data_IF_604363561471
#
_entry.id   IF_604363561471
#
_cell.length_a   1.000
_cell.length_b   1.000
_cell.length_c   1.000
_cell.angle_alpha   90.00
_cell.angle_beta   90.00
_cell.angle_gamma   90.00
#
_symmetry.space_group_name_H-M   'P 1'
#
loop_
_entity.id
_entity.type
_entity.pdbx_description
1 polymer ?
#
# COMPACT_ATOMS: atom_id res chain seq x y z
N UNK A 1 11.05 -19.96 -12.25
CA UNK A 1 9.98 -20.87 -12.40
C UNK A 1 9.68 -21.59 -13.55
N UNK A 2 9.07 -22.85 -13.50
CA UNK A 2 8.87 -23.26 -14.51
C UNK A 2 7.40 -23.19 -15.44
N UNK A 3 7.73 -23.21 -16.51
CA UNK A 3 6.48 -22.56 -17.28
C UNK A 3 4.80 -23.86 -17.00
N UNK A 4 5.18 -24.86 -16.60
CA UNK A 4 4.00 -25.63 -16.48
C UNK A 4 3.57 -25.02 -14.62
N UNK A 5 4.39 -24.55 -14.17
CA UNK A 5 3.54 -24.09 -12.72
C UNK A 5 2.96 -23.07 -12.87
N UNK A 6 3.38 -21.52 -14.24
CA UNK A 6 2.79 -20.90 -14.03
C UNK A 6 1.33 -21.18 -14.67
N UNK A 7 1.30 -22.08 -16.18
CA UNK A 7 -0.20 -22.38 -16.33
C UNK A 7 -0.78 -22.68 -15.22
N UNK A 8 -0.75 -23.65 -14.33
CA UNK A 8 -1.56 -24.20 -13.41
C UNK A 8 -1.62 -23.22 -12.50
N UNK A 9 -0.84 -22.24 -11.72
CA UNK A 9 -1.62 -20.67 -11.37
C UNK A 9 -2.82 -20.11 -11.93
N UNK A 10 -2.41 -19.74 -13.47
CA UNK A 10 -3.48 -19.34 -14.18
C UNK A 10 -4.98 -20.36 -14.04
N UNK A 11 -4.65 -21.25 -14.54
CA UNK A 11 -5.81 -22.12 -14.35
C UNK A 11 -6.96 -22.35 -12.95
N UNK A 12 -5.83 -21.88 -12.16
CA UNK A 12 -6.20 -22.12 -10.63
C UNK A 12 -7.43 -20.44 -10.57
N UNK A 13 -6.30 -19.54 -11.06
CA UNK A 13 -7.40 -18.29 -10.86
C UNK A 13 -8.26 -18.68 -11.79
N UNK A 14 -8.41 -18.68 -12.81
CA UNK A 14 -9.57 -18.65 -13.96
C UNK A 14 -10.91 -19.32 -13.39
N UNK A 15 -10.22 -20.39 -12.46
CA UNK A 15 -11.31 -21.60 -12.62
C UNK A 15 -11.82 -21.11 -10.57
N UNK A 16 -11.27 -20.05 -10.06
CA UNK A 16 -11.28 -19.55 -8.85
C UNK A 16 -12.50 -18.10 -9.47
N UNK A 17 -12.63 -17.47 -9.91
CA UNK A 17 -13.05 -16.11 -10.95
C UNK A 17 -12.20 -15.64 -10.31
N UNK A 18 -10.74 -15.40 -9.42
CA UNK A 18 -9.78 -14.19 -9.57
C UNK A 18 -9.06 -13.74 -10.51
N UNK A 19 -9.49 -12.50 -10.44
CA UNK A 19 -8.95 -11.06 -10.94
C UNK A 19 -7.96 -10.40 -11.15
N UNK A 20 -6.67 -10.98 -11.38
CA UNK A 20 -5.31 -10.33 -11.06
C UNK A 20 -4.87 -9.43 -12.19
N UNK A 21 -4.38 -8.00 -11.93
CA UNK A 21 -3.26 -7.88 -13.20
C UNK A 21 -2.03 -8.18 -12.67
N UNK A 22 -1.16 -7.69 -13.60
CA UNK A 22 0.12 -8.07 -13.90
C UNK A 22 1.06 -8.51 -12.66
N UNK A 23 1.10 -6.68 -12.00
CA UNK A 23 2.20 -6.63 -11.14
C UNK A 23 1.91 -7.67 -9.73
N UNK A 24 0.28 -8.10 -9.50
CA UNK A 24 -0.44 -8.73 -8.66
C UNK A 24 0.04 -10.10 -8.75
N UNK A 25 0.15 -11.12 -9.86
CA UNK A 25 0.31 -12.25 -10.91
C UNK A 25 2.27 -12.19 -10.33
N UNK A 26 2.69 -11.42 -10.58
CA UNK A 26 4.46 -11.32 -10.18
C UNK A 26 4.40 -11.75 -9.02
N UNK A 27 3.83 -11.02 -8.12
CA UNK A 27 3.75 -11.06 -6.67
C UNK A 27 3.50 -12.50 -6.21
N UNK A 28 2.24 -12.49 -6.63
CA UNK A 28 1.41 -14.15 -6.48
C UNK A 28 2.42 -15.11 -6.79
N UNK A 29 2.90 -15.44 -7.96
CA UNK A 29 3.92 -16.03 -8.86
C UNK A 29 5.28 -16.07 -7.72
N UNK A 30 6.17 -15.26 -7.37
CA UNK A 30 6.64 -14.94 -6.31
C UNK A 30 6.54 -15.87 -5.28
N UNK A 31 5.29 -15.75 -4.42
CA UNK A 31 5.22 -16.14 -3.38
C UNK A 31 4.81 -17.21 -3.45
N UNK A 32 4.93 -18.18 -4.73
CA UNK A 32 4.28 -19.35 -4.92
C UNK A 32 5.98 -20.13 -4.96
N UNK A 33 6.46 -19.47 -6.02
CA UNK A 33 7.96 -19.86 -5.77
C UNK A 33 8.50 -19.64 -4.54
N UNK A 34 8.16 -19.05 -3.45
CA UNK A 34 9.06 -18.97 -2.07
C UNK A 34 8.07 -20.21 -1.01
N UNK A 35 7.03 -19.88 -1.48
CA UNK A 35 5.96 -21.34 -0.34
C UNK A 35 5.54 -22.65 -0.59
N UNK A 36 5.39 -22.85 -2.18
CA UNK A 36 4.77 -23.53 -2.74
C UNK A 36 3.90 -23.81 -3.21
N UNK A 37 2.89 -24.43 -3.90
CA UNK A 37 2.00 -25.03 -4.57
C UNK A 37 0.73 -23.69 -4.21
N UNK A 38 0.40 -23.04 -4.74
CA UNK A 38 -0.83 -21.97 -4.33
C UNK A 38 -2.32 -23.53 -4.15
N UNK A 39 -3.33 -23.23 -3.22
CA UNK A 39 -4.96 -23.57 -2.80
C UNK A 39 -5.68 -22.37 -3.11
N UNK A 40 -6.66 -22.82 -3.59
CA UNK A 40 -7.68 -22.20 -3.17
C UNK A 40 -8.86 -22.50 -2.25
N UNK A 41 -9.30 -21.25 -1.02
CA UNK A 41 -10.27 -21.69 -0.04
C UNK A 41 -10.16 -22.67 0.62
N UNK A 42 -8.82 -23.47 0.99
CA UNK A 42 -8.30 -24.66 1.07
C UNK A 42 -8.63 -24.80 2.90
N UNK A 43 -10.03 -26.12 3.04
CA UNK A 43 -10.32 -26.52 4.13
C UNK A 43 -10.04 -28.14 4.33
N UNK A 44 -8.82 -28.41 3.89
CA UNK A 44 -8.13 -29.98 3.94
C UNK A 44 -7.40 -30.14 5.34
N UNK A 45 -7.93 -31.04 6.29
CA UNK A 45 -7.41 -31.26 7.78
C UNK A 45 -6.07 -32.03 7.69
N UNK A 46 -5.08 -31.29 7.45
CA UNK A 46 -3.62 -31.36 7.83
C UNK A 46 -2.88 -30.29 7.96
N UNK A 47 -1.47 -30.19 8.48
CA UNK A 47 -0.40 -29.43 8.39
C UNK A 47 -0.29 -28.73 6.89
N UNK A 48 -0.15 -27.49 7.03
CA UNK A 48 -0.18 -26.61 5.47
C UNK A 48 1.21 -26.31 5.46
N UNK A 49 1.72 -25.95 4.37
CA UNK A 49 3.28 -25.33 3.50
C UNK A 49 2.54 -25.08 2.19
N UNK A 50 2.71 -23.87 1.73
CA UNK A 50 2.53 -23.86 0.64
C UNK A 50 1.95 -21.98 0.55
N UNK A 51 1.09 -21.23 -1.11
CA UNK A 51 -0.03 -20.61 -0.46
C UNK A 51 -1.58 -20.61 -0.29
N UNK A 52 -2.15 -20.22 0.27
CA UNK A 52 -3.63 -19.97 0.55
C UNK A 52 -4.12 -19.12 0.22
N UNK A 53 -4.92 -19.05 -1.28
CA UNK A 53 -5.65 -17.94 -1.30
C UNK A 53 -6.96 -17.96 -1.02
N UNK A 54 -7.76 -17.02 -0.75
CA UNK A 54 -8.73 -16.96 0.35
C UNK A 54 -9.74 -16.07 -0.67
N UNK A 55 -11.04 -16.40 -1.18
CA UNK A 55 -11.56 -15.85 -2.28
C UNK A 55 -12.62 -15.21 -1.54
N UNK A 56 -13.36 -15.78 -0.80
CA UNK A 56 -14.59 -15.34 0.27
C UNK A 56 -14.14 -15.03 1.55
N UNK A 57 -14.59 -14.23 2.12
CA UNK A 57 -15.22 -13.68 3.90
C UNK A 57 -14.90 -15.56 4.25
N UNK A 58 -14.11 -15.40 5.69
CA UNK A 58 -14.53 -16.61 6.30
C UNK A 58 -15.20 -16.40 7.66
N UNK A 59 -15.94 -17.03 8.22
CA UNK A 59 -16.46 -16.90 9.12
C UNK A 59 -15.61 -17.16 10.30
N UNK A 60 -16.37 -16.66 11.58
CA UNK A 60 -15.01 -16.13 12.12
C UNK A 60 -14.87 -17.53 13.22
N UNK A 61 -15.75 -18.46 13.34
CA UNK A 61 -14.76 -19.91 13.47
C UNK A 61 -13.98 -20.37 12.42
N UNK A 62 -13.95 -20.15 11.28
CA UNK A 62 -13.40 -20.76 10.14
C UNK A 62 -11.71 -19.97 9.95
N UNK A 63 -12.05 -18.55 10.05
CA UNK A 63 -10.63 -17.92 10.22
C UNK A 63 -9.65 -18.28 11.58
N UNK A 64 -10.74 -18.62 12.91
CA UNK A 64 -9.74 -19.58 13.74
C UNK A 64 -9.02 -20.95 13.53
N UNK A 65 -10.32 -21.48 12.96
CA UNK A 65 -9.35 -22.90 12.27
C UNK A 65 -8.56 -22.85 11.11
N UNK A 66 -8.48 -21.73 10.39
CA UNK A 66 -7.45 -21.28 9.18
C UNK A 66 -6.30 -21.05 10.09
N UNK A 67 -6.45 -19.97 11.25
CA UNK A 67 -5.18 -19.46 11.87
C UNK A 67 -4.55 -20.28 12.67
N UNK A 68 -4.96 -20.98 13.27
CA UNK A 68 -4.40 -22.42 13.76
C UNK A 68 -3.42 -22.99 13.42
N UNK A 69 -3.98 -23.78 11.72
CA UNK A 69 -3.50 -24.61 10.66
C UNK A 69 -2.46 -23.97 10.41
N UNK A 70 -2.14 -22.64 10.61
CA UNK A 70 -1.07 -22.36 9.81
C UNK A 70 0.04 -22.23 10.60
N UNK A 71 1.59 -22.62 9.56
CA UNK A 71 2.90 -22.73 9.97
C UNK A 71 3.35 -21.51 9.53
N UNK A 72 5.10 -21.10 9.66
CA UNK A 72 5.57 -20.37 9.23
C UNK A 72 5.81 -20.67 7.46
N UNK A 73 5.56 -21.88 6.95
CA UNK A 73 5.42 -22.37 5.82
C UNK A 73 4.47 -21.81 4.78
N UNK A 74 3.59 -21.03 5.67
CA UNK A 74 2.63 -20.87 4.97
C UNK A 74 2.41 -19.44 4.46
N UNK A 75 1.50 -18.41 3.42
CA UNK A 75 1.50 -17.38 2.94
C UNK A 75 -0.35 -17.59 2.84
N UNK A 76 -0.87 -16.66 3.39
CA UNK A 76 -2.43 -16.15 2.82
C UNK A 76 -2.33 -15.09 1.71
N UNK A 77 -3.15 -15.19 0.82
CA UNK A 77 -3.29 -14.22 -0.01
C UNK A 77 -4.89 -13.97 -0.39
N UNK A 78 -5.19 -12.38 -0.24
CA UNK A 78 -6.59 -12.32 -0.61
C UNK A 78 -6.66 -11.22 -1.65
N UNK A 79 -7.03 -11.70 -2.58
CA UNK A 79 -7.00 -10.49 -4.15
C UNK A 79 -8.34 -9.66 -4.25
N UNK A 80 -9.04 -9.80 -3.10
CA UNK A 80 -10.26 -9.29 -2.98
C UNK A 80 -10.26 -7.83 -1.81
N UNK A 81 -8.80 -7.75 -1.41
CA UNK A 81 -8.83 -7.21 0.52
C UNK A 81 -9.11 -6.02 0.94
N UNK A 82 -9.81 -5.25 0.02
CA UNK A 82 -10.71 -4.06 0.32
C UNK A 82 -11.95 -4.47 0.67
N UNK A 83 -12.61 -5.45 0.52
CA UNK A 83 -13.84 -5.92 1.14
C UNK A 83 -13.75 -5.99 2.63
N UNK A 84 -14.46 -5.98 3.78
CA UNK A 84 -14.44 -5.36 5.01
C UNK A 84 -14.61 -6.88 5.62
N UNK A 85 -15.18 -8.01 5.09
CA UNK A 85 -15.53 -9.57 5.18
C UNK A 85 -14.36 -10.24 5.75
N UNK A 86 -12.80 -9.24 5.34
CA UNK A 86 -11.55 -10.52 5.55
C UNK A 86 -11.06 -9.77 6.80
N UNK A 87 -11.18 -8.13 7.26
CA UNK A 87 -10.94 -7.30 8.42
C UNK A 87 -10.65 -8.48 9.52
N UNK A 88 -11.78 -9.34 9.95
CA UNK A 88 -11.25 -10.28 11.13
C UNK A 88 -10.07 -11.28 11.03
N UNK A 89 -9.60 -12.03 9.85
CA UNK A 89 -9.00 -12.59 9.69
C UNK A 89 -7.46 -11.92 9.27
N UNK A 90 -7.21 -10.69 9.19
CA UNK A 90 -6.64 -10.16 8.45
C UNK A 90 -6.01 -9.62 9.72
N UNK A 91 -6.50 -9.23 11.09
CA UNK A 91 -6.73 -8.93 12.09
C UNK A 91 -5.33 -9.64 13.03
N UNK A 92 -5.80 -10.86 12.49
CA UNK A 92 -5.27 -12.28 13.63
C UNK A 92 -3.24 -12.59 12.72
N UNK A 93 -3.56 -11.97 11.75
CA UNK A 93 -2.06 -12.46 10.57
C UNK A 93 -1.33 -11.61 11.12
N UNK A 94 0.12 -11.21 10.83
CA UNK A 94 0.95 -10.73 11.02
C UNK A 94 0.68 -10.26 8.75
N UNK A 95 0.14 -8.84 8.89
CA UNK A 95 0.52 -8.16 7.35
C UNK A 95 2.10 -8.41 7.17
N UNK A 96 2.47 -9.05 5.62
CA UNK A 96 3.75 -8.52 5.00
C UNK A 96 3.70 -7.65 3.73
N UNK A 97 2.59 -7.37 3.05
CA UNK A 97 2.45 -6.38 2.39
C UNK A 97 1.07 -6.45 1.44
N UNK A 98 1.21 -5.46 0.60
CA UNK A 98 -0.41 -5.17 -0.47
C UNK A 98 0.08 -4.96 -1.99
N UNK A 99 0.00 -5.17 -2.70
CA UNK A 99 -0.37 -4.71 -4.17
C UNK A 99 -1.51 -4.04 -4.31
N UNK A 100 -1.41 -2.28 -4.87
CA UNK A 100 -2.51 -2.09 -5.23
C UNK A 100 -3.53 -2.15 -6.58
N UNK A 101 -4.34 -1.97 -6.83
CA UNK A 101 -5.32 -2.01 -8.21
C UNK A 101 -4.78 -1.68 -9.19
N UNK A 102 -4.76 -2.66 -10.48
CA UNK A 102 -4.00 -2.57 -11.78
C UNK A 102 -4.92 -1.91 -12.84
N UNK A 103 -5.89 -0.97 -12.46
CA UNK A 103 -6.74 -0.50 -13.40
C UNK A 103 -7.86 -1.33 -13.69
N UNK A 104 -8.52 -1.61 -14.87
CA UNK A 104 -9.55 -2.50 -15.13
C UNK A 104 -8.94 -4.19 -14.95
N UNK A 105 -7.88 -4.27 -15.45
CA UNK A 105 -6.99 -5.60 -15.49
C UNK A 105 -7.21 -6.09 -14.49
N UNK A 106 -6.72 -5.29 -13.33
CA UNK A 106 -6.80 -6.12 -11.80
C UNK A 106 -7.77 -4.84 -10.91
N UNK A 107 -9.23 -5.17 -10.77
CA UNK A 107 -9.54 -3.85 -10.39
C UNK A 107 -9.51 -4.06 -8.72
N UNK A 108 -8.61 -5.04 -8.40
CA UNK A 108 -8.89 -5.42 -6.57
C UNK A 108 -7.41 -5.06 -6.03
N UNK A 109 -7.64 -4.78 -4.77
CA UNK A 109 -6.16 -4.84 -4.06
C UNK A 109 -6.07 -6.69 -3.68
N UNK A 110 -4.73 -6.60 -3.61
CA UNK A 110 -4.23 -7.85 -3.48
C UNK A 110 -3.34 -7.49 -1.71
N UNK A 111 -3.97 -8.38 -1.17
CA UNK A 111 -3.30 -8.33 0.29
C UNK A 111 -2.48 -9.64 0.79
N UNK A 112 -1.49 -9.89 1.36
CA UNK A 112 -0.34 -10.79 1.34
C UNK A 112 -0.22 -11.01 2.92
N UNK A 113 -0.29 -11.78 3.32
CA UNK A 113 0.46 -12.04 5.02
C UNK A 113 0.13 -13.69 5.68
N UNK A 114 0.75 -13.85 6.67
CA UNK A 114 1.01 -15.03 7.98
C UNK A 114 0.97 -15.12 8.76
N UNK A 115 2.25 -15.98 9.84
CA UNK A 115 1.77 -15.67 11.18
C UNK A 115 3.37 -15.45 11.55
N UNK A 116 3.93 -14.99 10.74
CA UNK A 116 5.39 -14.42 10.79
C UNK A 116 6.73 -13.78 9.59
N UNK A 117 7.51 -13.23 9.59
CA UNK A 117 8.61 -13.15 8.93
C UNK A 117 9.75 -14.27 8.92
N UNK A 118 10.29 -15.39 9.93
CA UNK A 118 10.76 -15.81 10.40
C UNK A 118 11.53 -16.99 8.64
N UNK A 119 10.59 -16.80 7.79
CA UNK A 119 10.93 -17.67 6.31
C UNK A 119 12.28 -16.62 5.65
N UNK A 120 11.94 -15.04 6.22
CA UNK A 120 12.23 -14.33 4.93
C UNK A 120 13.75 -13.62 5.34
N UNK A 121 13.95 -13.84 6.82
CA UNK A 121 14.99 -12.93 7.41
C UNK A 121 16.09 -13.92 7.12
N UNK A 122 16.08 -15.19 7.30
CA UNK A 122 17.11 -15.97 7.11
C UNK A 122 17.52 -15.82 5.18
N UNK A 123 16.78 -15.93 4.26
CA UNK A 123 17.19 -15.83 3.16
C UNK A 123 17.81 -13.93 2.83
N UNK A 124 17.01 -13.38 3.06
CA UNK A 124 17.57 -12.18 2.71
C UNK A 124 19.25 -11.78 2.56
N UNK A 125 19.52 -12.09 3.38
CA UNK A 125 21.20 -12.15 2.90
C UNK A 125 21.81 -12.79 2.25
N UNK A 126 21.09 -13.81 0.97
CA UNK A 126 21.25 -14.55 -0.42
C UNK A 126 20.93 -12.84 -1.19
N UNK A 127 20.18 -11.74 -0.55
CA UNK A 127 19.83 -10.92 -1.86
C UNK A 127 21.59 -10.91 -2.76
N UNK A 128 21.22 -10.63 -4.42
CA UNK A 128 22.22 -10.43 -4.58
C UNK A 128 21.79 -8.57 -5.40
N UNK A 129 20.92 -8.33 -5.30
CA UNK A 129 20.34 -6.92 -5.22
C UNK A 129 21.02 -6.03 -3.41
N UNK A 130 21.38 -4.85 -3.82
CA UNK A 130 21.94 -4.31 -2.36
C UNK A 130 21.76 -3.13 -2.92
N UNK A 131 20.82 -2.72 -1.64
CA UNK A 131 20.16 -1.04 -2.21
C UNK A 131 21.96 0.11 -1.66
N UNK A 132 21.10 1.57 -2.43
CA UNK A 132 22.21 2.33 -1.46
C UNK A 132 21.65 2.80 -0.44
N UNK A 133 22.37 2.72 0.71
CA UNK A 133 22.07 3.28 1.99
C UNK A 133 21.90 5.06 1.88
N UNK A 134 21.15 5.58 2.01
CA UNK A 134 21.36 7.22 2.04
C UNK A 134 20.77 8.10 3.47
N UNK A 135 21.43 8.81 3.42
CA UNK A 135 20.68 9.42 5.13
C UNK A 135 21.34 10.75 4.79
N UNK A 136 20.83 11.64 5.80
CA UNK A 136 21.04 13.22 5.50
C UNK A 136 21.01 13.30 7.37
N UNK A 137 21.47 14.20 7.65
CA UNK A 137 22.07 14.98 8.97
C UNK A 137 21.91 16.59 8.80
N UNK A 138 21.57 17.56 9.94
CA UNK A 138 21.91 18.36 10.05
C UNK A 138 23.46 18.98 9.93
N UNK A 139 23.63 20.31 8.91
CA UNK A 139 24.88 20.93 8.76
C UNK A 139 24.66 22.09 10.33
N UNK A 140 26.60 21.86 10.22
CA UNK A 140 26.73 22.24 11.76
C UNK A 140 26.14 21.81 13.14
N UNK A 141 25.10 20.64 12.89
CA UNK A 141 24.92 19.73 13.84
C UNK A 141 25.55 19.04 14.36
N UNK A 142 26.01 17.83 15.49
CA UNK A 142 26.89 17.15 15.96
C UNK A 142 27.37 16.37 14.70
N UNK A 143 29.11 16.55 14.62
CA UNK A 143 29.52 15.81 13.95
C UNK A 143 29.42 14.36 13.58
N UNK A 144 29.38 14.04 15.20
CA UNK A 144 29.41 12.35 15.24
C UNK A 144 28.05 11.63 14.88
N UNK A 145 27.45 12.52 14.44
CA UNK A 145 25.56 12.48 14.44
C UNK A 145 25.56 10.43 13.25
N UNK A 146 26.25 10.50 12.11
CA UNK A 146 25.91 9.56 11.34
C UNK A 146 27.23 9.10 11.68
N UNK A 147 28.46 8.51 12.82
CA UNK A 147 29.59 7.92 13.27
C UNK A 147 29.06 6.74 13.14
N UNK A 148 28.31 6.11 14.02
CA UNK A 148 28.04 5.34 14.45
C UNK A 148 26.86 3.90 13.19
N UNK A 149 26.32 4.91 12.26
CA UNK A 149 25.75 4.32 10.90
C UNK A 149 27.06 3.97 9.97
N UNK A 150 28.01 5.26 9.71
CA UNK A 150 28.63 4.89 8.63
C UNK A 150 29.70 3.04 9.00
N UNK A 151 30.11 3.40 10.31
CA UNK A 151 30.83 2.33 11.30
C UNK A 151 30.23 0.72 10.84
N UNK A 152 29.11 1.01 11.15
CA UNK A 152 27.86 0.00 10.56
C UNK A 152 27.73 -0.37 8.87
N UNK A 153 27.60 -0.21 8.33
CA UNK A 153 27.51 0.58 6.98
C UNK A 153 28.98 -0.37 6.33
N UNK A 154 30.15 0.11 6.86
CA UNK A 154 31.30 -0.14 6.49
C UNK A 154 31.44 -1.73 6.99
N UNK A 155 31.29 -2.13 8.12
CA UNK A 155 31.14 -3.57 8.13
C UNK A 155 30.57 -4.13 7.58
N UNK A 156 29.27 -4.17 6.97
CA UNK A 156 28.50 -4.80 6.50
C UNK A 156 28.76 -4.75 4.72
N UNK A 157 30.00 -3.92 4.21
CA UNK A 157 30.42 -3.64 3.01
C UNK A 157 29.35 -3.20 2.00
N UNK A 158 28.72 -2.19 2.85
CA UNK A 158 27.41 -1.29 2.03
C UNK A 158 27.98 -0.37 1.88
N UNK A 159 27.22 -0.04 0.04
CA UNK A 159 27.48 1.39 -0.63
C UNK A 159 26.25 2.79 -0.05
N UNK A 160 27.20 3.84 0.47
CA UNK A 160 26.29 4.78 0.69
C UNK A 160 26.78 6.14 0.73
N UNK A 161 25.45 6.95 0.67
CA UNK A 161 25.72 8.74 0.80
C UNK A 161 25.18 9.33 1.82
N UNK A 162 25.61 9.79 2.94
CA UNK A 162 25.52 10.77 3.92
C UNK A 162 26.11 12.02 3.53
N UNK A 163 25.11 12.81 4.01
CA UNK A 163 25.39 14.53 3.64
C UNK A 163 24.74 15.34 4.68
N UNK A 164 25.59 16.26 4.98
CA UNK A 164 24.63 17.35 5.77
C UNK A 164 23.86 17.96 4.85
N UNK A 165 22.63 18.30 5.42
CA UNK A 165 21.84 19.28 4.60
C UNK A 165 21.85 20.61 5.30
N UNK A 166 20.98 21.70 4.70
CA UNK A 166 20.78 22.93 5.25
C UNK A 166 19.31 22.68 5.48
N UNK A 167 19.26 22.91 7.25
CA UNK A 167 17.87 23.43 7.30
C UNK A 167 16.67 25.01 7.49
N UNK A 168 15.75 24.90 7.43
CA UNK A 168 15.27 26.00 7.32
C UNK A 168 14.89 26.12 8.97
N UNK A 169 14.60 24.93 9.66
CA UNK A 169 14.75 25.10 11.16
C UNK A 169 15.88 24.53 12.08
N UNK A 170 16.93 25.69 12.13
CA UNK A 170 17.93 25.29 12.40
C UNK A 170 17.99 24.10 13.40
N UNK A 171 17.29 23.24 14.47
CA UNK A 171 17.24 22.30 14.83
C UNK A 171 17.08 21.12 15.00
N UNK A 172 16.11 20.91 13.71
CA UNK A 172 15.45 19.67 13.05
C UNK A 172 15.61 19.40 11.44
N UNK A 173 15.36 18.39 11.23
CA UNK A 173 15.19 18.30 9.68
C UNK A 173 13.42 17.96 9.37
N UNK A 174 13.05 18.67 8.34
CA UNK A 174 11.46 19.07 7.89
C UNK A 174 11.26 17.92 7.18
N UNK A 175 10.17 17.58 7.00
CA UNK A 175 9.68 16.34 5.92
C UNK A 175 9.89 16.44 5.23
N UNK A 176 9.54 17.64 4.36
CA UNK A 176 9.74 18.10 2.89
C UNK A 176 11.34 18.44 2.80
N UNK A 177 12.21 18.73 3.64
CA UNK A 177 14.04 18.27 3.46
C UNK A 177 14.04 17.34 3.54
N UNK A 178 13.94 16.34 4.28
CA UNK A 178 13.97 15.17 3.63
C UNK A 178 13.62 14.43 2.85
N UNK A 179 11.97 14.90 2.20
CA UNK A 179 11.68 14.27 0.84
C UNK A 179 12.56 14.85 -0.28
N UNK A 180 13.05 16.27 -0.46
CA UNK A 180 13.78 17.02 -1.10
C UNK A 180 15.52 16.22 -1.52
N UNK A 181 15.71 15.93 0.08
CA UNK A 181 17.03 14.80 -0.45
C UNK A 181 16.64 13.58 -0.92
N UNK A 182 15.97 13.01 -0.55
CA UNK A 182 15.18 11.46 -1.09
C UNK A 182 15.40 11.59 -2.67
N UNK A 183 14.34 12.72 -3.33
CA UNK A 183 14.97 13.17 -4.77
C UNK A 183 15.65 13.24 -5.18
N UNK A 184 16.53 13.63 -4.56
CA UNK A 184 18.05 14.13 -4.97
C UNK A 184 18.83 12.76 -5.16
N UNK A 185 19.06 11.99 -4.45
CA UNK A 185 19.25 10.55 -4.46
C UNK A 185 18.77 9.72 -5.12
N UNK A 186 17.31 9.92 -5.78
CA UNK A 186 16.76 9.07 -6.64
C UNK A 186 16.92 9.39 -8.08
N UNK A 187 17.42 10.55 -8.28
CA UNK A 187 17.57 11.10 -9.33
C UNK A 187 19.76 10.99 -9.55
N UNK A 188 20.23 10.72 -8.48
CA UNK A 188 21.63 10.65 -9.00
C UNK A 188 21.95 9.26 -9.06
N UNK A 189 21.67 8.03 -8.20
CA UNK A 189 21.27 7.12 -7.97
C UNK A 189 20.97 6.22 -8.64
N UNK A 190 21.02 5.02 -9.26
CA UNK A 190 20.65 3.87 -10.47
C UNK A 190 20.13 2.68 -9.47
N UNK A 191 20.56 2.67 -8.73
CA UNK A 191 20.46 1.30 -7.80
C UNK A 191 18.82 1.90 -7.00
N UNK A 192 18.36 0.54 -6.22
CA UNK A 192 17.45 1.34 -5.56
C UNK A 192 17.85 1.54 -3.90
N UNK A 193 17.21 2.57 -3.03
CA UNK A 193 17.56 3.61 -2.02
C UNK A 193 16.98 2.45 -0.96
N UNK A 194 17.67 2.95 0.36
CA UNK A 194 17.24 2.83 1.42
C UNK A 194 17.59 4.00 2.70
N UNK A 195 16.85 4.83 2.48
CA UNK A 195 16.45 5.85 3.46
C UNK A 195 16.95 5.25 5.23
N UNK A 196 17.69 5.61 5.45
CA UNK A 196 18.40 5.49 7.32
C UNK A 196 18.01 6.71 8.23
N UNK A 197 17.79 6.88 9.25
CA UNK A 197 18.33 7.81 10.15
C UNK A 197 19.75 7.57 10.36
N UNK A 198 20.28 8.90 10.33
CA UNK A 198 21.76 9.75 10.44
C UNK A 198 21.77 9.10 11.95
N UNK A 199 21.70 8.79 13.16
CA UNK A 199 22.10 8.91 14.11
C UNK A 199 21.45 7.15 14.45
N UNK A 200 21.09 5.99 13.89
CA UNK A 200 21.16 4.61 13.87
C UNK A 200 22.11 4.15 13.69
N UNK A 201 22.13 2.32 13.74
CA UNK A 201 23.08 1.57 13.52
C UNK A 201 22.45 0.17 13.22
N UNK A 202 23.17 -0.12 12.32
CA UNK A 202 22.75 -1.26 11.56
C UNK A 202 23.07 -2.69 12.34
N UNK A 203 22.63 -3.56 12.90
CA UNK A 203 23.28 -4.43 13.43
C UNK A 203 23.35 -5.88 12.57
N UNK A 204 22.61 -5.78 11.40
CA UNK A 204 22.63 -6.79 10.24
C UNK A 204 22.19 -6.07 9.27
N UNK A 205 22.77 -6.69 8.12
CA UNK A 205 22.53 -6.31 6.79
C UNK A 205 21.05 -5.86 6.65
N UNK A 206 20.99 -4.70 6.00
CA UNK A 206 18.88 -4.58 6.28
C UNK A 206 18.61 -4.73 4.51
N UNK A 207 18.65 -5.90 4.00
CA UNK A 207 18.62 -6.98 2.58
C UNK A 207 17.19 -6.94 2.70
N UNK A 208 16.51 -7.04 3.24
CA UNK A 208 14.65 -7.78 3.57
C UNK A 208 14.23 -7.01 2.27
N UNK A 209 14.12 -5.70 1.91
CA UNK A 209 12.83 -5.22 0.76
C UNK A 209 13.43 -5.81 -0.31
N UNK A 210 15.41 -5.45 -0.43
CA UNK A 210 15.78 -6.07 -1.96
C UNK A 210 15.61 -7.55 -2.60
N UNK A 211 15.39 -8.70 -1.31
CA UNK A 211 15.07 -10.14 -1.36
C UNK A 211 13.70 -9.74 -1.73
N UNK A 212 12.79 -9.11 -1.55
CA UNK A 212 11.44 -9.38 -1.85
C UNK A 212 11.42 -8.76 -3.12
N UNK A 213 11.96 -7.88 -3.66
CA UNK A 213 11.84 -7.07 -4.80
C UNK A 213 10.43 -6.26 -5.21
N UNK A 214 10.05 -5.55 -3.85
CA UNK A 214 9.14 -4.64 -3.83
C UNK A 214 9.11 -3.36 -4.37
N UNK A 215 8.53 -2.82 -4.87
CA UNK A 215 8.44 -0.94 -4.99
C UNK A 215 8.47 -0.23 -3.90
N UNK A 216 8.58 -0.39 -2.65
CA UNK A 216 8.92 -0.21 -1.36
C UNK A 216 8.31 -0.65 -0.20
N UNK A 217 8.97 -0.65 0.69
CA UNK A 217 9.12 -1.19 1.73
C UNK A 217 9.25 -0.15 2.81
N UNK A 218 8.50 0.18 4.34
CA UNK A 218 8.15 0.86 5.34
C UNK A 218 7.45 0.00 6.64
N UNK A 219 7.76 0.37 7.60
CA UNK A 219 7.09 -0.25 8.78
C UNK A 219 6.01 0.39 9.19
N UNK A 220 4.78 0.10 10.08
CA UNK A 220 3.26 0.26 10.33
C UNK A 220 3.65 0.40 11.66
N UNK A 221 4.15 1.56 12.52
CA UNK A 221 4.64 2.26 13.90
C UNK A 221 2.80 2.42 14.27
N UNK A 222 2.40 1.69 15.40
CA UNK A 222 1.22 1.16 16.12
C UNK A 222 0.35 0.57 15.21
N UNK A 223 0.51 -0.03 14.19
CA UNK A 223 -0.10 -1.15 12.90
C UNK A 223 -0.75 0.06 12.31
N UNK A 224 -0.84 1.08 12.08
CA UNK A 224 -1.57 2.45 11.24
C UNK A 224 -0.64 3.65 11.10
N UNK A 225 0.46 3.77 11.62
CA UNK A 225 1.12 4.94 11.04
C UNK A 225 2.44 4.69 10.52
N UNK A 226 2.81 5.09 9.20
CA UNK A 226 3.77 5.19 8.34
C UNK A 226 5.21 5.97 9.35
N UNK A 227 5.96 4.86 9.43
CA UNK A 227 7.41 5.51 9.43
C UNK A 227 8.50 5.50 8.72
N UNK A 228 8.82 6.71 7.85
CA UNK A 228 9.73 6.95 7.27
C UNK A 228 11.31 7.28 7.77
N UNK A 229 11.67 6.98 8.88
CA UNK A 229 12.61 6.50 9.76
C UNK A 229 13.27 5.49 8.86
N UNK A 230 13.17 4.19 8.60
CA UNK A 230 13.30 3.70 7.73
C UNK A 230 12.97 3.19 6.22
N UNK A 231 12.85 3.72 5.27
CA UNK A 231 11.99 3.75 4.19
C UNK A 231 13.26 3.24 3.18
N UNK A 232 12.68 2.24 2.13
CA UNK A 232 12.99 1.38 0.90
C UNK A 232 12.11 2.07 -0.32
N UNK A 233 12.90 2.54 -1.48
CA UNK A 233 12.29 2.67 -2.86
C UNK A 233 13.19 1.54 -3.59
N UNK A 234 12.53 0.61 -4.23
CA UNK A 234 12.55 0.13 -5.09
C UNK A 234 12.66 0.83 -6.52
N UNK A 235 13.48 0.62 -7.65
CA UNK A 235 13.56 1.26 -9.15
C UNK A 235 12.39 0.86 -9.87
N UNK A 236 11.75 1.90 -9.39
CA UNK A 236 10.03 1.28 -10.24
C UNK A 236 9.49 2.80 -10.43
N UNK A 237 8.56 2.96 -11.70
CA UNK A 237 7.53 4.18 -11.72
C UNK A 237 6.97 4.67 -10.64
N UNK A 238 6.63 3.13 -9.99
CA UNK A 238 5.72 3.15 -8.50
C UNK A 238 5.95 4.12 -7.30
N UNK A 239 7.30 3.57 -7.58
CA UNK A 239 7.78 4.01 -6.40
C UNK A 239 8.64 5.53 -6.55
N UNK A 240 8.50 5.43 -7.62
CA UNK A 240 9.10 7.22 -8.26
C UNK A 240 7.76 7.83 -7.54
N UNK A 241 6.71 7.52 -8.27
CA UNK A 241 5.35 8.20 -8.17
C UNK A 241 5.01 8.43 -6.74
N UNK A 242 4.82 7.60 -5.53
CA UNK A 242 5.20 7.61 -4.75
C UNK A 242 5.94 9.00 -3.78
N UNK A 243 7.53 8.34 -4.27
CA UNK A 243 8.20 9.93 -3.54
C UNK A 243 8.14 11.13 -4.07
N UNK A 244 7.85 11.29 -5.28
CA UNK A 244 6.65 12.46 -5.72
C UNK A 244 5.70 13.02 -5.48
N UNK A 245 4.83 12.13 -4.90
CA UNK A 245 3.48 12.70 -4.31
C UNK A 245 4.13 13.28 -2.38
N UNK A 246 4.89 12.41 -1.87
CA UNK A 246 5.12 12.29 -0.90
C UNK A 246 6.27 14.10 -0.55
N UNK A 247 6.80 14.06 -1.70
CA UNK A 247 7.73 15.47 -1.81
C UNK A 247 6.44 16.40 -1.87
N UNK A 248 5.66 16.30 -2.45
CA UNK A 248 4.89 17.54 -3.00
C UNK A 248 3.90 17.83 -1.79
N UNK A 249 3.12 16.99 -1.16
CA UNK A 249 2.43 16.62 0.19
C UNK A 249 3.34 17.54 1.45
N UNK A 250 4.52 17.32 1.50
CA UNK A 250 5.76 17.61 2.48
C UNK A 250 5.68 18.96 2.10
N UNK A 251 6.06 19.43 1.30
CA UNK A 251 5.73 21.09 0.79
C UNK A 251 4.77 21.91 0.96
N UNK A 252 3.59 21.22 0.63
CA UNK A 252 2.18 22.13 0.76
C UNK A 252 2.00 22.03 2.25
N UNK A 253 2.01 21.20 2.85
CA UNK A 253 1.83 21.02 4.51
C UNK A 253 2.65 20.74 5.13
N UNK A 254 3.70 21.84 5.46
CA UNK A 254 5.07 21.29 6.21
C UNK A 254 4.56 21.73 8.25
N UNK A 255 3.44 21.86 8.53
CA UNK A 255 3.11 21.82 9.40
C UNK A 255 2.60 20.45 9.96
N UNK A 256 1.93 19.49 9.29
CA UNK A 256 1.69 18.21 9.37
C UNK A 256 2.77 17.57 9.52
N UNK A 257 2.17 16.08 10.47
CA UNK A 257 3.47 15.13 10.91
C UNK A 257 3.96 14.25 9.43
N UNK A 258 5.25 14.00 9.37
CA UNK A 258 5.25 13.13 8.42
C UNK A 258 5.01 11.55 7.99
N UNK A 259 5.12 11.47 8.84
CA UNK A 259 4.04 9.55 8.86
C UNK A 259 2.82 9.84 8.47
N UNK A 260 1.89 11.04 8.57
CA UNK A 260 1.05 11.25 8.21
C UNK A 260 0.63 11.19 6.52
N UNK A 261 1.85 12.47 6.21
CA UNK A 261 2.21 13.12 4.86
C UNK A 261 2.61 11.64 4.28
N UNK A 262 3.29 10.82 4.52
CA UNK A 262 3.47 9.71 3.93
C UNK A 262 2.46 8.33 3.39
N UNK A 263 1.44 8.61 4.62
CA UNK A 263 0.24 7.64 4.03
C UNK A 263 -0.81 7.59 2.94
N UNK A 264 -0.53 9.73 3.04
CA UNK A 264 -1.42 10.11 2.13
C UNK A 264 -0.57 9.95 0.90
N UNK A 265 0.65 10.02 1.33
CA UNK A 265 0.79 10.03 -0.34
C UNK A 265 1.32 8.21 -0.55
N UNK A 266 1.14 7.34 -0.11
CA UNK A 266 0.69 5.99 -0.18
C UNK A 266 -0.72 5.47 -0.64
N UNK A 267 -1.59 6.38 0.15
CA UNK A 267 -2.77 6.04 -0.53
C UNK A 267 -3.41 6.84 -1.79
N UNK A 268 -2.53 7.97 -2.10
CA UNK A 268 -2.89 8.68 -3.73
C UNK A 268 -2.34 7.79 -4.40
N UNK A 269 -0.90 7.20 -4.48
CA UNK A 269 -0.22 6.42 -5.29
C UNK A 269 -0.64 5.05 -5.39
N UNK A 270 -1.31 4.25 -4.47
CA UNK A 270 -1.54 2.60 -4.52
C UNK A 270 -3.15 2.88 -4.87
N UNK A 271 -3.45 4.03 -5.28
CA UNK A 271 -5.09 3.80 -5.85
C UNK A 271 -4.74 4.32 -7.36
N UNK A 272 -4.00 4.92 -7.91
CA UNK A 272 -3.79 5.20 -8.87
C UNK A 272 -3.15 3.93 -9.60
N UNK A 273 -2.04 3.33 -9.33
CA UNK A 273 -1.83 2.25 -9.75
C UNK A 273 -1.28 1.18 -8.87
N UNK A 274 -0.85 -0.05 -9.77
CA UNK A 274 -0.38 -1.37 -8.62
C UNK A 274 1.02 -1.26 -8.22
N UNK A 275 0.77 -0.37 -6.80
CA UNK A 275 2.30 -0.20 -5.86
C UNK A 275 2.63 -1.56 -5.09
N UNK A 276 3.60 -1.69 -5.20
CA UNK A 276 3.08 -2.90 -4.93
C UNK A 276 4.72 -2.64 -3.06
N UNK A 277 3.78 -3.16 -2.29
CA UNK A 277 4.15 -2.36 -0.81
C UNK A 277 4.27 -3.64 -0.09
N UNK A 278 5.80 -3.53 0.83
CA UNK A 278 6.07 -4.67 2.01
C UNK A 278 5.73 -4.02 3.37
N UNK A 279 5.61 -4.43 3.95
CA UNK A 279 5.32 -3.87 5.80
C UNK A 279 6.63 -4.71 6.34
N UNK A 280 7.58 -3.28 6.97
CA UNK A 280 8.58 -4.62 7.51
C UNK A 280 8.45 -4.50 8.59
N UNK A 281 8.73 -5.83 9.14
CA UNK A 281 8.61 -6.59 10.68
C UNK A 281 8.94 -5.94 11.89
N UNK A 282 8.50 -5.73 12.85
CA UNK A 282 8.86 -5.08 14.07
C UNK A 282 10.27 -5.49 14.71
N UNK A 283 11.17 -6.79 13.87
CA UNK A 283 12.04 -6.82 14.05
C UNK A 283 13.08 -6.25 13.29
N UNK A 284 12.47 -5.52 12.56
CA UNK A 284 13.59 -4.99 11.43
C UNK A 284 13.74 -3.56 11.61
N UNK A 285 12.87 -2.79 12.75
CA UNK A 285 13.73 -1.34 13.01
C UNK A 285 12.94 -1.38 14.75
N UNK A 286 13.73 -0.84 15.62
CA UNK A 286 13.32 -0.16 16.78
C UNK A 286 14.32 0.48 17.58
N UNK A 287 13.66 1.37 18.66
CA UNK A 287 13.84 2.43 19.24
C UNK A 287 14.95 1.78 20.47
N UNK A 288 16.20 2.80 20.56
CA UNK A 288 17.10 2.27 21.49
C UNK A 288 16.06 2.62 23.10
N UNK A 289 16.27 1.59 23.60
CA UNK A 289 15.48 1.27 25.22
C UNK A 289 14.21 0.27 24.82
N UNK A 290 13.64 0.44 24.00
CA UNK A 290 12.43 -0.70 23.29
C UNK A 290 12.73 -1.94 23.58
N UNK A 291 11.32 -2.87 23.94
CA UNK A 291 11.30 -4.73 24.37
C UNK A 291 12.14 -5.05 22.52
N UNK A 292 11.74 -4.49 21.23
CA UNK A 292 12.63 -5.35 20.48
C UNK A 292 14.10 -4.83 20.07
N UNK A 293 14.54 -3.94 20.91
CA UNK A 293 15.76 -3.19 20.62
C UNK A 293 17.09 -4.28 20.51
N UNK A 294 17.10 -5.34 21.17
CA UNK A 294 17.58 -6.45 20.96
C UNK A 294 18.04 -7.75 19.70
N UNK A 295 16.71 -7.46 19.07
CA UNK A 295 16.86 -8.19 17.89
C UNK A 295 16.10 -7.22 16.91
N UNK A 296 16.78 -5.84 16.81
CA UNK A 296 16.43 -4.98 15.47
C UNK A 296 17.31 -5.21 14.52
N UNK A 297 16.98 -5.62 13.42
CA UNK A 297 18.31 -4.55 11.97
C UNK A 297 18.42 -3.79 12.28
N UNK A 298 17.92 -3.04 12.43
CA UNK A 298 18.16 -1.18 12.04
C UNK A 298 18.00 -0.77 13.57
N UNK A 299 18.47 -0.64 14.47
CA UNK A 299 18.17 0.51 15.70
C UNK A 299 18.62 2.15 15.92
N UNK A 300 18.01 2.79 15.83
CA UNK A 300 17.18 4.15 16.15
C UNK A 300 17.55 4.64 17.69
N UNK A 301 18.20 5.58 17.72
CA UNK A 301 18.83 6.42 18.47
C UNK A 301 17.90 7.27 18.99
N UNK A 302 17.23 8.17 18.49
CA UNK A 302 16.39 9.00 18.90
C UNK A 302 14.97 8.47 18.81
N UNK A 303 15.04 9.23 19.99
CA UNK A 303 13.09 9.09 20.54
C UNK A 303 12.06 9.95 19.73
N UNK A 304 11.12 9.42 19.60
CA UNK A 304 10.15 9.41 18.57
C UNK A 304 9.17 10.70 18.94
N UNK A 305 8.94 11.63 18.05
CA UNK A 305 8.56 13.41 18.55
C UNK A 305 6.97 12.73 17.81
N UNK A 306 6.44 14.01 18.16
CA UNK A 306 5.56 14.67 17.43
C UNK A 306 4.88 14.96 15.67
N UNK A 307 6.00 15.23 15.33
CA UNK A 307 6.24 15.51 14.21
C UNK A 307 6.25 14.49 12.90
N UNK A 308 7.01 12.88 13.79
CA UNK A 308 6.71 12.31 12.95
C UNK A 308 5.84 11.41 13.16
N UNK A 309 5.64 11.08 14.44
CA UNK A 309 3.98 10.17 14.70
C UNK A 309 2.81 11.32 15.24
N UNK A 310 2.06 10.78 15.20
CA UNK A 310 0.83 11.52 15.80
C UNK A 310 0.57 11.86 17.13
N UNK A 311 0.24 12.92 17.44
CA UNK A 311 0.27 13.69 18.76
C UNK A 311 -0.50 12.90 20.07
N UNK A 312 -1.23 12.22 19.94
CA UNK A 312 -2.05 11.63 20.71
C UNK A 312 -2.24 9.77 20.71
N UNK A 313 -2.18 9.02 21.75
CA UNK A 313 -2.42 7.71 21.56
C UNK A 313 -3.74 7.42 21.71
N UNK A 314 -4.96 7.85 21.76
CA UNK A 314 -6.18 8.44 21.69
C UNK A 314 -6.90 8.37 20.65
N UNK A 315 -5.78 9.19 20.05
CA UNK A 315 -6.09 9.49 18.09
C UNK A 315 -6.41 7.83 17.47
N UNK A 316 -5.48 6.89 17.80
CA UNK A 316 -5.63 5.25 17.34
C UNK A 316 -6.90 4.68 18.20
N UNK A 317 -7.34 5.59 19.16
CA UNK A 317 -9.35 5.11 19.49
C UNK A 317 -10.60 5.66 19.12
N UNK A 318 -10.05 6.33 18.22
CA UNK A 318 -10.60 7.42 17.68
C UNK A 318 -11.02 7.17 16.14
N UNK A 319 -9.81 7.02 15.52
CA UNK A 319 -9.62 6.32 14.35
C UNK A 319 -10.21 4.74 14.20
N UNK A 320 -9.92 4.19 15.47
CA UNK A 320 -10.02 2.48 15.30
C UNK A 320 -11.18 1.82 14.65
N UNK A 321 -11.67 2.64 13.09
CA UNK A 321 -12.24 1.59 12.59
C UNK A 321 -11.79 0.88 11.37
N UNK A 322 -11.57 -0.08 11.07
CA UNK A 322 -10.64 -0.64 10.26
C UNK A 322 -11.11 -0.18 8.69
N UNK A 323 -10.28 0.52 7.72
CA UNK A 323 -10.43 -0.34 6.46
C UNK A 323 -9.32 0.29 5.36
N UNK A 324 -9.20 -0.42 4.32
CA UNK A 324 -8.29 -0.43 3.04
C UNK A 324 -6.38 -0.79 3.81
N UNK A 325 -6.47 -1.99 3.78
CA UNK A 325 -5.00 -2.75 4.48
C UNK A 325 -4.87 -2.17 6.01
N UNK A 326 -6.11 -2.01 6.52
CA UNK A 326 -5.55 -1.55 8.10
C UNK A 326 -6.23 -0.23 8.30
N UNK A 327 -6.29 0.92 7.16
CA UNK A 327 -5.93 2.35 7.69
C UNK A 327 -7.43 3.08 8.37
N UNK A 328 -7.15 4.06 8.98
CA UNK A 328 -8.37 5.00 9.43
C UNK A 328 -8.37 6.41 8.69
N UNK A 329 -9.78 6.88 8.32
CA UNK A 329 -9.71 8.11 7.54
C UNK A 329 -10.44 8.55 6.63
N UNK A 330 -10.98 9.87 6.31
CA UNK A 330 -11.82 9.73 5.37
C UNK A 330 -11.41 9.07 3.86
N UNK A 331 -12.42 8.60 3.23
CA UNK A 331 -12.50 7.49 2.19
C UNK A 331 -11.38 8.84 0.88
N UNK A 332 -10.35 8.18 1.02
CA UNK A 332 -9.63 8.29 -0.60
C UNK A 332 -10.39 7.35 -1.42
N UNK A 333 -10.38 7.87 -2.63
CA UNK A 333 -10.56 6.87 -3.77
C UNK A 333 -9.97 5.57 -3.56
N UNK A 334 -10.87 4.35 -3.67
CA UNK A 334 -9.86 2.71 -3.70
C UNK A 334 -8.78 3.04 -4.99
N UNK A 335 -10.05 3.16 -5.99
CA UNK A 335 -9.47 2.98 -7.96
C UNK A 335 -9.21 4.41 -8.32
N UNK A 336 -8.36 5.01 -9.14
CA UNK A 336 -8.39 6.14 -9.60
C UNK A 336 -8.09 5.74 -11.26
N UNK A 337 -8.99 5.64 -12.65
CA UNK A 337 -8.15 5.33 -13.86
C UNK A 337 -8.04 6.88 -14.35
N UNK A 338 -7.37 6.72 -15.08
CA UNK A 338 -7.54 8.14 -15.85
C UNK A 338 -7.61 7.27 -17.92
N UNK A 339 -8.14 8.13 -18.41
CA UNK A 339 -8.88 7.84 -19.95
C UNK A 339 -7.75 8.83 -20.40
N UNK A 340 -7.59 8.83 -22.21
CA UNK A 340 -7.38 9.19 -23.08
C UNK A 340 -8.15 10.45 -23.38
N UNK A 341 -8.77 10.92 -23.09
CA UNK A 341 -9.71 11.78 -23.34
C UNK A 341 -9.44 13.47 -22.90
N UNK A 342 -9.22 14.14 -23.98
CA UNK A 342 -8.78 15.64 -23.62
C UNK A 342 -9.48 16.62 -22.43
N UNK A 343 -10.31 16.13 -21.59
CA UNK A 343 -11.39 16.62 -21.06
C UNK A 343 -10.86 16.44 -19.69
N UNK A 344 -10.82 17.61 -19.03
CA UNK A 344 -10.70 17.81 -17.51
C UNK A 344 -11.77 17.39 -16.95
N UNK A 345 -12.96 17.12 -17.54
CA UNK A 345 -14.00 16.65 -16.02
C UNK A 345 -13.90 14.96 -15.64
N UNK A 346 -14.20 15.33 -14.51
CA UNK A 346 -14.02 13.75 -13.64
C UNK A 346 -15.46 13.20 -12.82
N UNK A 347 -15.61 12.20 -12.87
CA UNK A 347 -16.56 11.42 -12.51
C UNK A 347 -16.54 10.66 -11.15
N UNK A 348 -17.14 10.61 -10.12
CA UNK A 348 -16.44 9.91 -8.67
C UNK A 348 -17.90 8.91 -8.78
N UNK A 349 -17.28 7.48 -8.81
CA UNK A 349 -18.64 6.64 -8.17
C UNK A 349 -18.60 6.21 -6.77
N UNK A 350 -19.58 6.12 -6.27
CA UNK A 350 -19.26 5.50 -5.08
C UNK A 350 -20.13 4.66 -5.00
N UNK A 351 -19.95 3.39 -4.29
CA UNK A 351 -20.33 1.77 -4.59
C UNK A 351 -20.83 1.92 -2.73
N UNK A 352 -21.95 2.50 -2.38
CA UNK A 352 -22.57 1.61 -1.04
C UNK A 352 -22.66 0.72 -0.55
N UNK A 353 -23.00 0.84 1.11
CA UNK A 353 -23.51 -0.78 1.39
C UNK A 353 -22.20 -1.41 1.92
N UNK A 354 -21.13 -1.39 1.60
CA UNK A 354 -20.29 -2.74 1.18
C UNK A 354 -20.09 -3.04 2.48
N UNK A 355 -20.13 -3.18 3.31
CA UNK A 355 -20.27 -3.96 4.47
C UNK A 355 -21.26 -5.19 4.80
N UNK A 356 -22.50 -4.63 4.20
CA UNK A 356 -23.91 -5.47 4.44
C UNK A 356 -23.99 -6.11 2.82
N UNK A 357 -23.09 -6.52 2.14
CA UNK A 357 -23.38 -6.68 0.73
C UNK A 357 -22.23 -7.99 0.88
N UNK A 358 -22.77 -8.78 -0.43
CA UNK A 358 -21.62 -10.53 -0.46
C UNK A 358 -20.35 -9.59 -1.08
N UNK A 359 -19.25 -10.62 -0.68
CA UNK A 359 -18.04 -10.33 -1.30
C UNK A 359 -17.84 -10.54 -2.98
N UNK A 360 -18.37 -11.48 -3.68
CA UNK A 360 -18.57 -11.63 -4.85
C UNK A 360 -19.19 -10.58 -5.12
N UNK A 361 -20.27 -9.70 -4.89
CA UNK A 361 -21.31 -9.56 -5.52
C UNK A 361 -20.46 -7.51 -5.23
N UNK A 362 -19.99 -7.32 -4.55
CA UNK A 362 -19.38 -5.96 -4.25
C UNK A 362 -17.76 -6.11 -5.13
N UNK A 363 -17.24 -7.28 -5.40
CA UNK A 363 -16.08 -7.53 -6.65
C UNK A 363 -16.34 -7.14 -8.01
N UNK A 364 -17.59 -8.14 -8.38
CA UNK A 364 -17.83 -8.09 -9.77
C UNK A 364 -18.87 -6.85 -10.31
N UNK A 365 -19.30 -5.67 -9.23
CA UNK A 365 -19.72 -4.26 -9.37
C UNK A 365 -18.48 -4.06 -9.36
N UNK A 366 -17.58 -3.86 -8.94
CA UNK A 366 -16.04 -2.97 -8.97
C UNK A 366 -15.09 -3.22 -9.97
N UNK A 367 -15.41 -4.94 -11.08
CA UNK A 367 -15.25 -5.46 -12.21
C UNK A 367 -15.36 -4.77 -13.32
N UNK A 368 -17.13 -4.25 -12.79
CA UNK A 368 -18.13 -4.31 -13.81
C UNK A 368 -17.83 -2.62 -14.51
N UNK A 369 -18.02 -1.68 -13.28
CA UNK A 369 -17.64 -0.50 -12.71
C UNK A 369 -15.89 0.25 -14.12
N UNK A 370 -15.28 -0.61 -13.39
CA UNK A 370 -14.00 -0.19 -14.10
C UNK A 370 -13.43 -1.23 -15.47
N UNK A 371 -14.27 -1.82 -15.49
CA UNK A 371 -14.13 -2.32 -17.34
C UNK A 371 -14.95 -1.91 -17.78
N UNK A 372 -16.26 -1.18 -17.58
CA UNK A 372 -17.46 0.15 -18.42
C UNK A 372 -16.75 1.32 -18.79
N UNK A 373 -15.60 1.65 -17.55
CA UNK A 373 -15.01 3.10 -17.91
C UNK A 373 -13.37 2.95 -19.10
N UNK A 374 -12.91 1.55 -18.88
CA UNK A 374 -12.26 1.48 -19.46
C UNK A 374 -12.71 0.95 -21.33
N UNK A 375 -13.58 0.95 -21.37
CA UNK A 375 -14.79 0.11 -22.72
C UNK A 375 -14.80 1.49 -23.61
N UNK A 376 -15.35 2.56 -22.38
CA UNK A 376 -16.01 3.57 -22.63
C UNK A 376 -16.78 4.70 -21.33
N UNK A 377 -15.41 5.98 -21.29
CA UNK A 377 -15.40 6.63 -20.26
C UNK A 377 -16.76 7.70 -20.78
N UNK A 378 -17.50 7.29 -21.14
CA UNK A 378 -18.41 8.55 -21.45
C UNK A 378 -17.82 10.00 -21.70
N UNK A 379 -16.68 10.22 -22.16
CA UNK A 379 -15.68 11.76 -22.25
C UNK A 379 -15.40 12.19 -20.42
N UNK A 380 -15.46 11.27 -19.68
CA UNK A 380 -14.91 11.38 -18.50
C UNK A 380 -13.12 11.36 -18.34
N UNK A 381 -12.04 12.42 -18.30
CA UNK A 381 -11.12 12.26 -18.44
C UNK A 381 -10.35 11.29 -17.16
N UNK A 382 -11.31 11.81 -15.89
CA UNK A 382 -10.90 10.46 -14.91
C UNK A 382 -12.14 9.87 -14.11
N UNK A 383 -12.10 8.90 -13.93
CA UNK A 383 -12.90 8.25 -12.75
C UNK A 383 -12.17 8.07 -11.53
N UNK A 384 -12.90 8.26 -10.16
CA UNK A 384 -12.53 7.93 -9.09
C UNK A 384 -13.70 6.77 -8.35
N UNK A 385 -13.39 5.67 -8.23
CA UNK A 385 -14.47 4.54 -7.74
C UNK A 385 -13.99 4.81 -5.78
N UNK A 386 -14.88 5.11 -4.96
CA UNK A 386 -14.91 4.87 -3.62
C UNK A 386 -15.71 3.60 -2.73
N UNK A 387 -15.27 2.92 -2.63
CA UNK A 387 -15.96 1.70 -1.38
C UNK A 387 -16.54 2.40 -0.16
N UNK A 388 -17.70 2.57 -0.03
CA UNK A 388 -18.42 2.98 1.21
C UNK A 388 -19.02 1.82 1.95
N UNK A 389 -18.21 1.65 2.85
CA UNK A 389 -18.71 0.44 3.82
C UNK A 389 -20.08 0.81 4.74
N UNK A 390 -20.02 2.16 5.19
CA UNK A 390 -21.23 2.89 6.05
C UNK A 390 -21.70 3.64 5.51
N UNK A 391 -22.82 4.51 5.93
CA UNK A 391 -23.37 5.30 5.74
C UNK A 391 -22.64 6.66 5.56
N UNK A 392 -21.89 6.98 6.92
CA UNK A 392 -21.54 8.31 6.86
C UNK A 392 -19.73 8.14 5.33
N UNK A 393 -19.67 6.96 5.25
CA UNK A 393 -18.72 7.11 4.24
C UNK A 393 -19.26 7.93 2.63
N UNK A 394 -20.26 7.69 2.41
CA UNK A 394 -21.30 7.92 1.13
C UNK A 394 -20.95 9.48 1.64
N UNK A 395 -21.38 10.14 2.66
CA UNK A 395 -21.40 11.61 2.92
C UNK A 395 -20.13 12.34 2.17
N UNK A 396 -18.75 11.28 3.61
CA UNK A 396 -17.80 11.78 3.00
C UNK A 396 -17.29 11.82 1.59
N UNK A 397 -17.39 10.73 0.97
CA UNK A 397 -17.12 10.50 -0.60
C UNK A 397 -17.90 11.49 -1.64
N UNK A 398 -18.86 11.78 -0.87
CA UNK A 398 -20.03 12.72 -1.91
C UNK A 398 -19.20 14.38 -1.93
N UNK A 399 -19.04 14.50 -0.25
CA UNK A 399 -18.42 16.15 -0.31
C UNK A 399 -16.93 16.15 -1.12
N UNK A 400 -15.91 15.37 -1.28
CA UNK A 400 -14.91 15.59 -1.72
C UNK A 400 -15.36 14.88 -3.02
N UNK A 401 -16.00 14.54 -3.75
CA UNK A 401 -16.20 14.47 -5.10
C UNK A 401 -16.55 15.68 -5.45
N UNK A 402 -17.62 16.33 -4.81
CA UNK A 402 -18.09 18.02 -5.15
C UNK A 402 -17.04 18.69 -5.25
N UNK A 403 -16.21 18.69 -4.31
CA UNK A 403 -15.06 19.92 -3.89
C UNK A 403 -14.41 19.81 -5.13
N UNK A 404 -13.75 18.24 -5.42
CA UNK A 404 -13.23 17.90 -6.78
C UNK A 404 -14.20 18.65 -8.51
N UNK A 405 -15.44 19.01 -8.11
CA UNK A 405 -16.21 19.19 -9.00
C UNK A 405 -16.62 18.13 -10.33
N UNK A 406 -16.42 16.88 -9.93
CA UNK A 406 -16.85 15.62 -10.49
C UNK A 406 -18.21 15.20 -10.77
N UNK A 407 -18.92 14.87 -11.20
CA UNK A 407 -20.12 14.22 -11.99
C UNK A 407 -19.78 13.03 -10.51
N UNK A 408 -21.33 12.45 -9.42
CA UNK A 408 -21.49 12.16 -8.61
C UNK A 408 -22.60 10.41 -8.65
N UNK A 409 -21.97 9.25 -9.25
CA UNK A 409 -23.04 8.59 -9.17
C UNK A 409 -22.45 7.52 -7.63
N UNK A 410 -23.88 7.38 -7.63
CA UNK A 410 -24.03 6.10 -6.31
C UNK A 410 -24.57 4.90 -6.84
N UNK A 411 -24.15 4.28 -6.55
CA UNK A 411 -24.30 2.50 -6.87
C UNK A 411 -24.33 1.60 -6.00
N UNK A 412 -25.47 0.82 -5.82
CA UNK A 412 -25.26 -0.91 -5.08
C UNK A 412 -24.45 -1.69 -5.49
N UNK A 413 -24.12 -2.82 -4.60
CA UNK A 413 -23.10 -3.98 -5.06
C UNK A 413 -24.61 -4.77 -5.92
N UNK A 414 -24.15 -5.03 -6.99
CA UNK A 414 -24.98 -6.39 -7.75
C UNK A 414 -25.80 -5.48 -8.46
N UNK A 415 -25.54 -4.39 -8.84
CA UNK A 415 -26.55 -3.46 -10.07
C UNK A 415 -25.96 -3.45 -11.04
N UNK A 416 -26.51 -3.72 -12.23
CA UNK A 416 -26.48 -3.96 -12.89
C UNK A 416 -26.03 -3.02 -14.07
N UNK A 417 -24.31 -2.86 -14.16
CA UNK A 417 -23.64 -1.81 -14.90
C UNK A 417 -23.22 -2.47 -16.63
N UNK A 418 -23.64 -1.31 -17.82
CA UNK A 418 -23.86 -1.91 -18.69
C UNK A 418 -21.95 -1.40 -19.61
N UNK A 419 -22.07 -1.56 -20.36
CA UNK A 419 -20.26 -1.20 -21.13
C UNK A 419 -20.53 0.40 -21.30
N UNK A 420 -21.72 0.79 -21.71
CA UNK A 420 -21.78 1.99 -21.98
C UNK A 420 -22.35 3.30 -20.58
N UNK A 421 -21.91 2.41 -19.91
CA UNK A 421 -22.81 2.89 -18.90
C UNK A 421 -22.54 4.73 -18.37
N UNK A 422 -21.11 4.96 -18.73
CA UNK A 422 -20.58 6.33 -18.52
C UNK A 422 -21.07 7.67 -19.90
N UNK A 423 -21.31 7.00 -20.82
CA UNK A 423 -21.47 7.56 -22.03
C UNK A 423 -23.16 8.15 -21.97
N UNK A 424 -23.95 6.57 -21.87
CA UNK A 424 -25.40 7.17 -21.80
C UNK A 424 -25.56 7.71 -20.34
N UNK A 425 -25.05 8.37 -19.22
CA UNK A 425 -25.05 9.07 -18.23
C UNK A 425 -24.83 10.64 -18.75
N UNK A 426 -23.60 10.79 -19.34
CA UNK A 426 -23.24 12.41 -20.33
C UNK A 426 -24.69 12.24 -21.12
N UNK A 427 -24.89 11.99 -22.03
CA UNK A 427 -25.87 12.21 -22.46
C UNK A 427 -27.16 12.77 -21.99
N UNK A 428 -27.80 11.86 -21.33
CA UNK A 428 -28.57 11.72 -19.80
C UNK A 428 -28.71 13.19 -19.50
N UNK A 429 -27.43 14.34 -19.24
CA UNK A 429 -27.04 15.12 -18.42
C UNK A 429 -26.99 16.16 -19.54
N UNK A 430 -26.97 16.23 -20.92
CA UNK A 430 -26.85 16.83 -22.05
C UNK A 430 -28.39 17.24 -22.06
N UNK A 431 -29.24 16.15 -22.39
CA UNK A 431 -31.05 16.54 -22.32
C UNK A 431 -31.12 17.37 -21.23
N UNK A 432 -31.15 17.14 -19.81
CA UNK A 432 -31.53 18.04 -18.77
C UNK A 432 -30.93 19.11 -18.90
N UNK A 433 -29.37 19.21 -18.98
CA UNK A 433 -28.79 21.20 -19.27
C UNK A 433 -29.70 21.51 -20.26
N UNK A 434 -30.10 21.05 -21.25
CA UNK A 434 -30.55 21.21 -22.45
C UNK A 434 -31.75 21.93 -21.73
N UNK A 435 -32.61 21.29 -21.15
CA UNK A 435 -34.20 21.69 -21.09
C UNK A 435 -34.48 22.61 -19.90
N UNK A 436 -33.20 22.86 -19.03
CA UNK A 436 -33.00 24.36 -18.05
C UNK A 436 -32.49 25.50 -18.78
N UNK A 437 -31.65 25.16 -20.06
CA UNK A 437 -31.64 26.30 -20.61
C UNK A 437 -32.51 27.12 -21.91
N UNK A 438 -33.61 25.83 -22.24
CA UNK A 438 -34.31 26.01 -23.44
C UNK A 438 -35.75 25.31 -22.70
N UNK A 439 -36.46 25.48 -21.96
CA UNK A 439 -37.75 25.70 -20.96
C UNK A 439 -38.97 25.38 -22.70
#
# INVERSE_FOLDING_TARGET
>A
MTDGTLENLDRLLQSGGVRLGPIQRDRLGWLVGQYGAPTLDGFSEGRRNGVIILKEPLSGAAAELLYRSLTPGCAVVIPRSENPGFDFLKSKLTEFGTVGPCGADGPHEMWWGGIGWSKFLTSANASPVRPRIVSCHRRGGDATAAFALRHSLERFDLTCHIEPIDTQLGDRILCFEKAEFMMRMWNKYREPLLFVEAGAVLREAPLLPSFLGCDVALHKWNRWEMSARTLYLGRTEAAEMLLRAWQQLAASYPAIWEGYLLDQAWSLTSSQLPLDTVWLPRSYHSLKGDLGAMRATILHDQQTTTLELGPDPGFAGIARTARRAGRTGPRDAFIVMTSKAETSNGIAVILRDVSASDAGAVAATVEAVTGAYAADCGGYGRLELSLCAWQDDVGAAREAAALARYRILEIAPGQRIANDFFAAHAADQAVMTARHLFP
#
